data_IF_100307536608
#
_entry.id   IF_100307536608
#
_cell.length_a   1.000
_cell.length_b   1.000
_cell.length_c   1.000
_cell.angle_alpha   90.00
_cell.angle_beta   90.00
_cell.angle_gamma   90.00
#
_symmetry.space_group_name_H-M   'P 1'
#
loop_
_entity.id
_entity.type
_entity.pdbx_description
1 polymer ?
#
# COMPACT_ATOMS: atom_id res chain seq x y z
N UNK A 1 -59.26 24.75 42.31
CA UNK A 1 -57.62 24.40 41.72
C UNK A 1 -57.67 22.84 40.24
N UNK A 2 -56.77 23.59 39.66
CA UNK A 2 -56.56 23.06 38.15
C UNK A 2 -55.76 21.29 38.64
N UNK A 3 -56.04 20.46 37.71
CA UNK A 3 -55.54 19.10 37.30
C UNK A 3 -54.96 19.38 36.04
N UNK A 4 -53.67 19.08 36.03
CA UNK A 4 -52.52 18.51 35.16
C UNK A 4 -52.31 17.52 34.79
N UNK A 5 -52.81 16.89 34.01
CA UNK A 5 -52.50 15.89 33.17
C UNK A 5 -50.69 15.58 33.21
N UNK A 6 -50.65 13.99 33.43
CA UNK A 6 -49.23 13.69 32.85
C UNK A 6 -49.30 13.31 31.08
N UNK A 7 -48.10 13.76 30.35
CA UNK A 7 -47.65 13.20 28.99
C UNK A 7 -46.70 11.97 29.13
N UNK A 8 -47.50 10.63 28.25
CA UNK A 8 -46.89 9.91 28.12
C UNK A 8 -45.26 9.73 27.26
N UNK A 9 -44.42 9.32 28.24
CA UNK A 9 -43.37 8.91 27.69
C UNK A 9 -43.16 8.36 26.46
N UNK A 10 -42.09 8.61 25.22
CA UNK A 10 -42.10 7.71 24.28
C UNK A 10 -40.94 8.44 23.54
N UNK A 11 -39.95 7.33 23.75
CA UNK A 11 -38.47 7.18 23.20
C UNK A 11 -38.31 5.84 22.64
N UNK A 12 -38.19 6.21 21.95
CA UNK A 12 -37.82 4.88 20.66
C UNK A 12 -36.59 5.35 19.52
N UNK A 13 -35.90 4.60 18.82
CA UNK A 13 -34.81 4.24 19.21
C UNK A 13 -33.34 4.67 18.46
N UNK A 14 -32.21 5.39 18.71
CA UNK A 14 -31.19 5.17 17.88
C UNK A 14 -30.56 3.81 17.38
N UNK A 15 -31.04 3.17 16.51
CA UNK A 15 -30.65 1.72 15.91
C UNK A 15 -29.45 2.29 15.54
N UNK A 16 -28.54 1.75 16.18
CA UNK A 16 -27.10 1.57 15.78
C UNK A 16 -26.87 0.74 15.08
N UNK A 17 -26.91 0.97 14.09
CA UNK A 17 -26.75 -0.21 12.50
C UNK A 17 -25.09 -0.23 12.31
N UNK A 18 -24.30 -1.24 13.41
CA UNK A 18 -23.23 -1.87 13.34
C UNK A 18 -22.83 -2.29 11.69
N UNK A 19 -22.55 -1.76 10.88
CA UNK A 19 -22.29 -2.47 9.74
C UNK A 19 -21.04 -2.89 10.03
N UNK A 20 -21.12 -4.42 10.32
CA UNK A 20 -19.84 -5.41 10.36
C UNK A 20 -19.55 -5.53 8.75
N UNK A 21 -18.77 -5.01 8.98
CA UNK A 21 -17.95 -5.16 7.04
C UNK A 21 -16.96 -6.50 7.69
N UNK A 22 -17.68 -7.63 7.08
CA UNK A 22 -17.20 -8.91 7.14
C UNK A 22 -15.86 -8.81 5.76
N UNK A 23 -14.89 -8.88 6.32
CA UNK A 23 -13.32 -8.64 6.05
C UNK A 23 -13.31 -10.09 5.14
N UNK A 24 -14.23 -10.62 4.42
CA UNK A 24 -13.68 -11.38 3.06
C UNK A 24 -11.99 -11.61 3.28
N UNK A 25 -11.27 -11.88 3.95
CA UNK A 25 -9.67 -12.24 3.78
C UNK A 25 -9.65 -13.18 2.84
N UNK A 26 -9.91 -13.80 1.67
CA UNK A 26 -9.74 -14.69 0.96
C UNK A 26 -8.16 -15.11 0.83
N UNK A 27 -8.02 -16.02 1.89
CA UNK A 27 -6.66 -16.92 1.67
C UNK A 27 -6.34 -17.49 0.47
N UNK A 28 -5.87 -16.87 -0.35
CA UNK A 28 -5.00 -17.62 -1.56
C UNK A 28 -3.72 -18.10 -0.78
N UNK A 29 -3.93 -19.74 -1.07
CA UNK A 29 -2.94 -20.65 -0.34
C UNK A 29 -1.61 -20.50 -1.40
N UNK A 30 -0.64 -20.33 -0.64
CA UNK A 30 0.53 -20.23 -0.73
C UNK A 30 2.02 -20.34 -0.50
N UNK A 31 2.35 -21.47 0.53
CA UNK A 31 3.71 -21.10 1.91
C UNK A 31 3.03 -19.85 3.05
N UNK A 32 3.63 -20.08 3.54
CA UNK A 32 4.17 -19.02 4.73
C UNK A 32 5.58 -17.84 4.53
N UNK A 33 5.00 -17.15 2.84
CA UNK A 33 6.32 -16.30 2.71
C UNK A 33 5.71 -15.12 3.71
N UNK A 34 7.09 -15.28 4.56
CA UNK A 34 7.05 -14.15 5.53
C UNK A 34 7.15 -12.67 4.92
N UNK A 35 5.83 -11.67 5.36
CA UNK A 35 5.79 -10.83 4.21
C UNK A 35 6.66 -9.72 4.10
N UNK A 36 7.60 -9.64 4.93
CA UNK A 36 8.85 -8.86 5.57
C UNK A 36 9.93 -9.70 4.82
N UNK A 37 10.55 -9.67 3.77
CA UNK A 37 11.69 -10.41 3.55
C UNK A 37 12.96 -9.57 4.43
N UNK A 38 13.88 -10.84 4.00
CA UNK A 38 14.90 -10.79 5.24
C UNK A 38 16.19 -10.79 3.94
N UNK A 39 17.60 -9.84 4.29
CA UNK A 39 18.43 -10.41 3.68
C UNK A 39 19.00 -11.24 3.20
N UNK A 40 19.11 -12.47 4.35
CA UNK A 40 19.13 -14.01 4.38
C UNK A 40 17.86 -14.73 3.37
N UNK A 41 16.86 -14.15 2.55
CA UNK A 41 15.85 -14.37 1.99
C UNK A 41 16.24 -14.92 0.66
N UNK A 42 16.42 -16.10 0.11
CA UNK A 42 17.10 -16.11 -1.38
C UNK A 42 16.40 -15.65 -2.05
N UNK A 43 14.82 -15.44 -2.18
CA UNK A 43 13.96 -14.73 -3.02
C UNK A 43 13.58 -13.67 -2.99
N UNK A 44 14.95 -12.53 -2.69
CA UNK A 44 14.89 -11.30 -2.22
C UNK A 44 16.36 -10.43 -2.17
N UNK A 45 15.97 -9.54 -3.25
CA UNK A 45 17.04 -8.81 -3.88
C UNK A 45 16.63 -6.90 -3.19
N UNK A 46 17.44 -6.44 -2.74
CA UNK A 46 17.57 -5.41 -2.23
C UNK A 46 18.05 -4.43 -3.16
N UNK A 47 17.31 -3.32 -3.37
CA UNK A 47 18.16 -2.43 -4.30
C UNK A 47 18.31 -0.85 -3.35
N UNK A 48 19.28 -0.71 -3.41
CA UNK A 48 19.81 0.40 -2.77
C UNK A 48 20.15 1.93 -3.29
N UNK A 49 20.45 2.84 -2.94
CA UNK A 49 20.84 3.96 -3.57
C UNK A 49 21.93 3.87 -4.12
N UNK A 50 22.31 4.65 -4.96
CA UNK A 50 21.84 5.97 -5.35
C UNK A 50 20.89 5.27 -6.93
N UNK A 51 20.41 4.04 -6.83
CA UNK A 51 19.82 3.13 -7.76
C UNK A 51 19.86 3.26 -9.12
N UNK A 52 20.92 3.30 -9.48
CA UNK A 52 21.85 2.87 -10.76
C UNK A 52 22.41 1.69 -11.00
N UNK A 53 22.21 0.83 -9.74
CA UNK A 53 22.87 -0.54 -9.75
C UNK A 53 21.81 -1.55 -9.60
N UNK A 54 20.87 -2.62 -10.77
CA UNK A 54 19.84 -2.73 -10.61
C UNK A 54 19.79 -4.31 -11.46
N UNK A 55 19.32 -5.28 -11.32
CA UNK A 55 19.24 -5.92 -12.86
C UNK A 55 18.70 -4.94 -14.08
N UNK A 56 19.60 -5.51 -15.37
CA UNK A 56 18.83 -4.62 -16.34
C UNK A 56 19.02 -2.70 -15.75
N UNK A 57 19.89 -2.40 -15.17
CA UNK A 57 19.99 -0.91 -15.38
C UNK A 57 20.10 -0.52 -16.03
N UNK A 58 21.20 -0.50 -17.37
CA UNK A 58 21.62 -0.22 -18.41
C UNK A 58 20.44 -0.38 -19.52
N UNK A 59 19.70 -0.92 -19.21
CA UNK A 59 18.33 -0.59 -20.44
C UNK A 59 17.24 0.28 -19.60
N UNK A 60 17.30 1.01 -18.89
CA UNK A 60 16.23 1.48 -17.86
C UNK A 60 17.04 3.08 -17.82
N UNK A 61 16.98 3.88 -18.58
CA UNK A 61 17.42 5.18 -18.79
C UNK A 61 16.90 6.04 -17.70
N UNK A 62 15.51 5.68 -16.99
CA UNK A 62 15.27 6.67 -16.52
C UNK A 62 15.07 5.92 -15.44
N UNK A 63 16.05 5.41 -15.03
CA UNK A 63 16.56 4.84 -13.37
C UNK A 63 15.34 3.97 -13.02
N UNK A 64 15.65 3.22 -11.85
CA UNK A 64 14.33 2.44 -10.96
C UNK A 64 12.86 3.39 -10.83
N UNK A 65 11.99 2.31 -11.28
CA UNK A 65 10.72 3.00 -11.18
C UNK A 65 9.71 2.19 -10.20
N UNK A 66 8.93 2.72 -9.72
CA UNK A 66 7.40 2.17 -9.07
C UNK A 66 7.18 0.77 -10.37
N UNK A 67 7.50 0.70 -11.72
CA UNK A 67 6.68 -0.05 -12.13
C UNK A 67 7.43 -1.56 -12.25
N UNK A 68 8.96 -0.88 -12.45
CA UNK A 68 9.85 -2.19 -12.18
C UNK A 68 10.26 -3.07 -11.39
N UNK A 69 9.80 -2.19 -9.96
CA UNK A 69 9.51 -3.14 -8.36
C UNK A 69 8.39 -3.63 -8.70
N UNK A 70 7.12 -3.25 -9.11
CA UNK A 70 5.87 -4.00 -9.35
C UNK A 70 5.89 -5.38 -10.50
N UNK A 71 6.61 -4.82 -11.33
CA UNK A 71 7.10 -6.28 -11.87
C UNK A 71 8.09 -7.17 -11.88
N UNK A 72 9.29 -7.32 -11.43
CA UNK A 72 9.91 -7.99 -10.23
C UNK A 72 9.53 -8.00 -8.72
N UNK A 73 8.78 -8.73 -8.47
CA UNK A 73 8.41 -8.76 -6.83
C UNK A 73 9.35 -9.77 -5.88
N UNK A 74 10.41 -10.08 -6.46
CA UNK A 74 11.50 -10.25 -5.76
C UNK A 74 12.76 -8.71 -5.53
N UNK A 75 12.09 -8.12 -5.85
CA UNK A 75 12.81 -6.88 -5.68
C UNK A 75 12.09 -5.66 -4.82
N UNK A 76 12.75 -5.67 -3.58
CA UNK A 76 13.02 -5.10 -2.64
C UNK A 76 13.99 -3.66 -2.40
N UNK A 77 13.23 -2.24 -1.18
CA UNK A 77 13.85 -1.43 -1.22
C UNK A 77 14.35 -1.93 0.36
N UNK A 78 15.19 -0.88 0.93
CA UNK A 78 15.32 -1.63 2.34
C UNK A 78 15.36 0.04 2.92
N UNK A 79 14.67 0.01 4.27
CA UNK A 79 14.22 0.76 5.05
C UNK A 79 15.05 1.54 5.64
N UNK A 80 16.27 1.48 5.93
CA UNK A 80 17.74 1.81 6.28
C UNK A 80 18.16 2.64 5.28
N UNK A 81 18.09 2.52 4.51
CA UNK A 81 18.26 3.43 2.93
C UNK A 81 17.19 4.96 3.03
N UNK A 82 16.11 5.13 3.78
CA UNK A 82 15.14 6.21 3.97
C UNK A 82 15.25 6.40 5.07
N UNK A 83 14.98 8.07 5.12
CA UNK A 83 14.79 8.75 6.08
C UNK A 83 13.61 8.36 6.61
N UNK A 84 13.84 8.16 7.80
CA UNK A 84 12.66 7.48 8.85
C UNK A 84 12.55 7.73 10.16
N UNK A 85 11.49 7.95 11.24
CA UNK A 85 11.67 8.42 12.55
C UNK A 85 12.25 7.88 13.24
N UNK A 86 12.90 6.43 13.13
CA UNK A 86 13.67 5.75 13.74
C UNK A 86 15.21 5.36 13.11
N UNK A 87 15.26 5.91 12.02
CA UNK A 87 16.64 5.52 10.82
C UNK A 87 17.39 6.80 11.68
N UNK A 88 18.42 6.59 12.05
CA UNK A 88 19.90 7.78 12.33
C UNK A 88 20.39 7.94 10.92
N UNK A 89 20.40 7.13 10.02
CA UNK A 89 21.27 6.83 9.10
C UNK A 89 22.14 7.84 8.58
N UNK A 90 23.09 8.98 8.45
CA UNK A 90 23.27 10.16 7.99
C UNK A 90 23.20 10.37 6.41
N UNK A 91 23.51 9.21 5.50
CA UNK A 91 23.08 9.10 4.32
C UNK A 91 21.93 8.74 3.74
N UNK A 92 20.86 8.46 4.44
CA UNK A 92 19.27 8.11 3.76
C UNK A 92 19.23 8.88 3.45
N UNK A 93 18.38 8.45 2.39
CA UNK A 93 17.68 9.64 1.52
C UNK A 93 15.98 9.72 1.57
N UNK A 94 15.49 10.67 1.02
CA UNK A 94 13.96 10.93 1.17
C UNK A 94 13.57 9.91 0.02
N UNK A 95 12.13 9.16 0.38
CA UNK A 95 11.41 8.17 -0.27
C UNK A 95 11.60 9.36 -2.12
N UNK A 96 12.26 8.17 -2.99
CA UNK A 96 11.92 9.66 -4.55
C UNK A 96 10.72 8.98 -5.05
N UNK A 97 9.85 10.47 -5.96
CA UNK A 97 8.53 10.21 -5.98
C UNK A 97 8.70 9.02 -7.90
N UNK A 98 9.47 8.73 -7.93
CA UNK A 98 9.44 7.68 -9.14
C UNK A 98 9.41 6.48 -8.37
N UNK A 99 9.64 5.97 -7.59
CA UNK A 99 9.11 4.81 -6.78
C UNK A 99 7.72 4.94 -6.21
N UNK A 100 6.79 6.44 -5.88
CA UNK A 100 6.00 6.11 -5.94
C UNK A 100 4.39 5.54 -6.73
N UNK A 101 3.89 4.94 -6.22
CA UNK A 101 2.82 4.36 -7.43
C UNK A 101 2.43 5.14 -8.57
N UNK A 102 2.02 5.55 -9.69
CA UNK A 102 1.70 6.16 -10.00
C UNK A 102 0.63 7.09 -10.20
N UNK A 103 0.25 8.45 -10.64
CA UNK A 103 -0.77 9.32 -10.53
C UNK A 103 -1.86 8.65 -11.66
N UNK A 104 -3.09 8.01 -11.17
CA UNK A 104 -4.34 7.36 -11.60
C UNK A 104 -4.19 5.98 -11.67
N UNK A 105 -3.43 5.32 -10.64
CA UNK A 105 -3.71 3.75 -10.35
C UNK A 105 -5.54 3.39 -10.33
N UNK A 106 -5.68 4.18 -10.62
CA UNK A 106 -7.59 3.76 -10.52
C UNK A 106 -8.38 2.63 -11.13
N UNK A 107 -8.13 1.66 -11.46
CA UNK A 107 -8.57 0.47 -12.03
C UNK A 107 -10.07 0.92 -12.94
N UNK A 108 -10.82 1.85 -11.94
CA UNK A 108 -12.48 2.24 -12.15
C UNK A 108 -12.01 3.38 -13.88
N UNK A 109 -11.22 3.97 -13.92
CA UNK A 109 -10.91 5.20 -15.13
C UNK A 109 -10.21 4.49 -16.13
N UNK A 110 -9.58 2.89 -16.21
CA UNK A 110 -9.89 2.60 -17.01
C UNK A 110 -10.83 1.13 -17.98
N UNK A 111 -12.14 1.97 -17.81
CA UNK A 111 -13.42 1.13 -17.22
C UNK A 111 -14.00 0.99 -19.20
N UNK A 112 -12.87 1.82 -20.13
CA UNK A 112 -13.34 1.20 -21.86
C UNK A 112 -11.89 0.31 -22.33
N UNK A 113 -11.26 -0.32 -21.87
CA UNK A 113 -10.96 -1.61 -22.13
C UNK A 113 -11.62 -2.91 -21.41
N UNK A 114 -12.56 -3.15 -21.05
CA UNK A 114 -13.95 -3.77 -20.70
C UNK A 114 -13.90 -5.18 -21.37
N UNK A 115 -13.13 -5.83 -21.82
CA UNK A 115 -13.39 -7.26 -22.41
C UNK A 115 -12.27 -8.30 -21.93
N UNK A 116 -11.03 -8.00 -21.70
CA UNK A 116 -10.15 -9.20 -21.32
C UNK A 116 -9.26 -8.61 -19.74
N UNK A 117 -9.87 -9.05 -18.87
CA UNK A 117 -8.75 -9.49 -18.05
C UNK A 117 -9.18 -10.77 -17.08
N UNK A 118 -8.28 -11.52 -17.46
CA UNK A 118 -8.82 -13.24 -16.65
C UNK A 118 -8.84 -13.05 -15.44
N UNK A 119 -9.54 -14.23 -14.77
CA UNK A 119 -9.83 -13.83 -13.90
C UNK A 119 -8.84 -14.46 -12.55
N UNK A 120 -8.62 -13.32 -11.93
CA UNK A 120 -7.12 -13.17 -10.80
C UNK A 120 -6.34 -12.51 -11.22
N UNK A 121 -6.36 -11.45 -12.27
CA UNK A 121 -5.07 -10.27 -11.94
C UNK A 121 -5.84 -8.80 -12.28
N UNK A 122 -6.01 -8.62 -10.90
CA UNK A 122 -7.31 -7.42 -10.82
C UNK A 122 -5.66 -6.47 -10.38
N UNK A 123 -5.35 -5.33 -11.23
CA UNK A 123 -4.37 -4.79 -10.66
C UNK A 123 -4.28 -4.18 -9.41
N UNK A 124 -2.87 -4.79 -8.50
CA UNK A 124 -2.73 -4.74 -7.15
C UNK A 124 -1.49 -4.21 -7.08
N UNK A 125 -1.35 -2.97 -6.58
CA UNK A 125 -0.27 -2.11 -6.05
C UNK A 125 0.35 -2.88 -4.52
N UNK A 126 1.62 -2.81 -4.83
CA UNK A 126 2.78 -4.21 -4.53
C UNK A 126 3.52 -3.19 -3.56
N UNK A 127 3.63 -2.85 -1.85
CA UNK A 127 4.62 -2.73 -0.93
C UNK A 127 6.49 -2.59 -1.93
N UNK A 128 6.97 -1.88 -2.23
CA UNK A 128 8.44 -1.92 -2.57
C UNK A 128 8.93 -2.29 -1.37
N UNK A 129 8.85 -2.10 -0.39
CA UNK A 129 9.33 -3.25 0.64
C UNK A 129 9.16 -4.20 1.66
N UNK A 130 7.98 -5.04 1.19
CA UNK A 130 7.59 -6.19 1.71
C UNK A 130 6.39 -6.65 0.47
N UNK A 131 6.25 -7.91 1.05
CA UNK A 131 5.42 -8.43 -0.02
C UNK A 131 3.60 -8.58 -0.46
N UNK A 132 3.80 -6.97 0.89
CA UNK A 132 1.72 -6.72 0.78
C UNK A 132 1.89 -6.21 -0.72
N UNK A 133 0.53 -6.45 -0.71
CA UNK A 133 -0.47 -6.02 -2.08
C UNK A 133 -1.56 -5.14 -1.41
N UNK A 134 -2.27 -4.51 -2.59
CA UNK A 134 -3.40 -4.11 -2.28
C UNK A 134 -4.28 -3.53 -3.50
N UNK A 135 -5.55 -4.06 -3.26
CA UNK A 135 -6.50 -3.73 -4.67
C UNK A 135 -7.76 -2.72 -4.03
N UNK A 136 -8.32 -2.57 -5.56
CA UNK A 136 -9.24 -1.73 -5.80
C UNK A 136 -9.17 -0.25 -5.48
N UNK A 137 -10.18 0.81 -5.35
CA UNK A 137 -10.16 1.74 -5.26
C UNK A 137 -9.79 2.94 -4.61
N UNK A 138 -9.12 1.95 -3.31
CA UNK A 138 -8.83 3.21 -2.26
C UNK A 138 -7.04 2.23 -1.94
N UNK A 139 -6.46 1.39 -3.14
CA UNK A 139 -5.19 0.36 -3.10
C UNK A 139 -4.27 1.57 -2.45
N UNK A 140 -4.04 2.37 -3.26
CA UNK A 140 -3.07 3.92 -2.86
C UNK A 140 -2.63 4.43 -1.64
N UNK A 141 -4.14 4.79 -1.44
CA UNK A 141 -4.13 5.34 0.67
C UNK A 141 -3.78 4.33 1.53
N UNK A 142 -4.37 2.82 0.91
CA UNK A 142 -3.67 2.16 1.53
C UNK A 142 -2.25 1.36 1.84
N UNK A 143 -2.16 1.63 0.52
CA UNK A 143 -0.82 1.38 0.18
C UNK A 143 0.72 2.44 1.05
N UNK A 144 -0.24 3.61 0.91
CA UNK A 144 0.82 4.80 1.54
C UNK A 144 0.44 4.72 3.41
N UNK A 145 -0.99 4.26 3.85
CA UNK A 145 -0.72 3.96 4.92
C UNK A 145 0.25 3.00 5.83
N UNK A 146 0.41 2.13 5.21
CA UNK A 146 1.33 0.73 5.03
C UNK A 146 2.60 0.92 5.29
N UNK A 147 3.20 1.76 4.42
CA UNK A 147 4.57 1.99 3.95
C UNK A 147 5.19 3.14 5.17
N UNK A 148 3.97 3.90 5.41
CA UNK A 148 4.21 4.76 7.13
C UNK A 148 4.21 4.08 8.27
N UNK A 149 2.93 3.49 8.43
CA UNK A 149 2.86 2.44 9.41
C UNK A 149 3.62 1.65 10.01
N UNK A 150 4.27 0.79 9.03
CA UNK A 150 5.22 -0.25 9.05
C UNK A 150 6.50 -0.16 9.00
N UNK A 151 6.52 0.85 8.00
CA UNK A 151 8.09 0.71 7.15
C UNK A 151 8.81 2.26 7.78
N UNK A 152 7.80 3.15 7.96
CA UNK A 152 7.94 4.07 8.95
C UNK A 152 8.43 5.15 7.99
N UNK A 153 8.54 4.85 6.26
CA UNK A 153 8.98 6.19 5.69
C UNK A 153 8.04 7.15 5.38
N UNK A 154 8.44 8.42 5.13
CA UNK A 154 6.99 9.45 5.12
C UNK A 154 7.60 9.61 3.10
N UNK A 155 5.93 9.56 2.51
CA UNK A 155 6.13 10.17 1.22
C UNK A 155 6.39 11.04 0.97
N UNK A 156 7.40 11.71 -0.30
CA UNK A 156 7.36 13.20 -0.35
C UNK A 156 6.30 13.74 -0.61
N UNK A 157 5.23 13.94 -0.86
CA UNK A 157 4.05 14.74 -1.00
C UNK A 157 3.08 14.71 0.82
N UNK A 158 3.61 14.58 1.39
CA UNK A 158 3.16 15.32 2.79
C UNK A 158 3.36 16.60 2.52
N UNK A 159 2.64 17.63 2.57
CA UNK A 159 2.24 19.12 2.96
C UNK A 159 2.54 18.64 4.34
N UNK A 160 3.70 19.50 4.88
CA UNK A 160 3.34 19.62 6.05
C UNK A 160 2.04 20.94 6.41
#
# INVERSE_FOLDING_TARGET
>A
MPKEPTPPSSSAPPSSRSHVITRHNSIGVNGVQVLDPSPSDPGALFIHPPFTVFPDADKHKDGLTYNLMATNPEWFLDPADFISAINDNPNAIRYPPQLEPPRGWCPAKKKELKDSWPEGEEPRLRCTFCRRTYAGVNAKSMWRRHVYEKHKIAMANRRD
#
